data_IF_716850129909
#
_entry.id   IF_716850129909
#
_cell.length_a   1.000
_cell.length_b   1.000
_cell.length_c   1.000
_cell.angle_alpha   90.00
_cell.angle_beta   90.00
_cell.angle_gamma   90.00
#
_symmetry.space_group_name_H-M   'P 1'
#
loop_
_entity.id
_entity.type
_entity.pdbx_description
1 polymer ?
#
# COMPACT_ATOMS: atom_id res chain seq x y z
N UNK A 1 4.76 9.64 2.55
CA UNK A 1 3.98 9.05 2.33
C UNK A 1 4.30 7.86 3.44
N UNK A 2 3.37 7.03 3.83
CA UNK A 2 2.90 5.88 5.00
C UNK A 2 2.00 5.35 4.57
N UNK A 3 2.10 3.81 4.95
CA UNK A 3 1.19 2.95 4.75
C UNK A 3 0.28 2.56 5.75
N UNK A 4 -0.99 2.65 5.99
CA UNK A 4 -1.86 2.38 7.00
C UNK A 4 -1.95 0.85 7.14
N UNK A 5 -2.88 0.38 5.95
CA UNK A 5 -3.08 -0.48 5.75
C UNK A 5 -2.85 -1.05 4.49
N UNK A 6 -3.17 -2.86 4.29
CA UNK A 6 -2.68 -3.49 3.40
C UNK A 6 -3.84 -4.64 3.41
N UNK A 7 -4.54 -4.99 2.10
CA UNK A 7 -5.59 -5.70 1.83
C UNK A 7 -6.03 -6.44 0.81
N UNK A 8 -5.13 -7.56 0.97
CA UNK A 8 -4.87 -8.95 0.28
C UNK A 8 -5.72 -9.15 -0.88
N UNK A 9 -7.14 -9.04 -0.46
CA UNK A 9 -8.31 -9.79 -0.94
C UNK A 9 -8.69 -8.53 -1.88
N UNK A 10 -8.67 -7.13 -1.31
CA UNK A 10 -9.05 -6.40 -2.31
C UNK A 10 -8.21 -5.58 -3.06
N UNK A 11 -6.79 -6.04 -2.95
CA UNK A 11 -6.04 -5.86 -4.04
C UNK A 11 -5.45 -4.80 -4.13
N UNK A 12 -5.42 -4.15 -2.53
CA UNK A 12 -4.97 -2.62 -2.48
C UNK A 12 -4.53 -1.97 -1.29
N UNK A 13 -3.78 -0.99 -0.97
CA UNK A 13 -3.13 -0.44 0.34
C UNK A 13 -3.82 0.55 0.56
N UNK A 14 -3.83 1.16 1.59
CA UNK A 14 -4.76 2.83 2.66
C UNK A 14 -3.10 3.11 2.85
N UNK A 15 -2.66 4.24 2.56
CA UNK A 15 -1.96 5.01 2.27
C UNK A 15 -2.50 6.59 2.93
N UNK A 16 -1.30 7.16 3.60
CA UNK A 16 -1.20 8.56 4.36
C UNK A 16 -0.32 9.41 3.40
N UNK A 17 -0.26 10.37 2.84
CA UNK A 17 0.30 11.24 2.23
C UNK A 17 -0.51 13.19 2.01
N UNK A 18 0.70 13.88 2.80
CA UNK A 18 0.47 15.40 2.43
C UNK A 18 -1.01 15.70 4.09
N UNK A 19 -1.32 14.69 4.75
CA UNK A 19 -2.24 14.69 5.32
C UNK A 19 -3.57 14.22 5.02
N UNK A 20 -3.79 13.49 3.88
CA UNK A 20 -5.10 12.72 3.05
C UNK A 20 -4.54 11.23 3.06
N UNK A 21 -5.90 10.98 3.56
CA UNK A 21 -5.68 9.04 3.04
C UNK A 21 -5.94 8.93 1.56
N UNK A 22 -5.54 7.89 1.04
CA UNK A 22 -5.92 7.49 -0.57
C UNK A 22 -6.04 5.65 -0.35
N UNK A 23 -7.23 5.07 -0.55
CA UNK A 23 -6.52 3.99 -1.07
C UNK A 23 -6.15 3.70 -3.03
N UNK A 24 -5.22 2.79 -2.94
CA UNK A 24 -4.62 2.40 -4.03
C UNK A 24 -4.71 1.28 -4.56
N UNK A 25 -4.32 0.60 -5.63
CA UNK A 25 -4.61 -0.52 -6.08
C UNK A 25 -3.62 -0.89 -6.51
N UNK A 26 -2.82 -2.24 -5.60
CA UNK A 26 -1.83 -3.00 -5.89
C UNK A 26 -1.54 -4.32 -6.79
N UNK A 27 -0.34 -4.41 -7.02
CA UNK A 27 -0.04 -5.45 -7.50
C UNK A 27 1.27 -6.31 -7.23
N UNK A 28 1.26 -7.70 -7.47
CA UNK A 28 2.74 -8.08 -7.03
C UNK A 28 3.54 -8.27 -8.48
N UNK A 29 5.26 -8.17 -7.99
CA UNK A 29 5.74 -8.35 -9.38
C UNK A 29 6.90 -8.56 -8.35
N UNK A 30 7.47 -10.23 -9.44
CA UNK A 30 8.61 -10.39 -8.65
C UNK A 30 8.80 -10.94 -7.65
N UNK A 31 7.62 -11.15 -6.31
CA UNK A 31 7.47 -11.14 -5.37
C UNK A 31 7.31 -10.26 -4.21
N UNK A 32 7.75 -8.80 -5.14
CA UNK A 32 7.23 -7.58 -4.44
C UNK A 32 5.83 -7.35 -4.40
N UNK A 33 5.38 -6.43 -3.45
CA UNK A 33 3.93 -5.76 -3.30
C UNK A 33 4.21 -4.47 -4.25
N UNK A 34 3.45 -3.94 -4.77
CA UNK A 34 3.30 -2.66 -5.52
C UNK A 34 2.54 -1.85 -5.27
N UNK A 35 2.64 -0.42 -4.99
CA UNK A 35 1.05 0.43 -4.92
C UNK A 35 1.52 1.18 -5.80
N UNK A 36 0.39 1.92 -7.08
CA UNK A 36 0.15 2.96 -7.49
C UNK A 36 -0.57 4.10 -7.04
N UNK A 37 0.42 5.26 -7.06
CA UNK A 37 0.28 6.47 -6.77
C UNK A 37 0.44 7.34 -7.18
N UNK A 38 -0.29 8.53 -8.13
CA UNK A 38 0.53 9.55 -8.81
C UNK A 38 1.05 9.37 -10.23
N UNK A 39 0.35 8.32 -10.82
CA UNK A 39 1.05 7.05 -11.64
C UNK A 39 2.38 6.16 -11.32
N UNK A 40 2.81 6.62 -10.67
CA UNK A 40 4.13 5.65 -10.38
C UNK A 40 3.89 4.53 -8.75
N UNK A 41 4.92 3.80 -9.08
CA UNK A 41 4.33 2.46 -8.39
C UNK A 41 5.53 2.58 -7.20
N UNK A 42 5.26 2.29 -6.49
CA UNK A 42 5.88 2.44 -5.12
C UNK A 42 6.36 0.92 -4.76
N UNK A 43 7.38 0.61 -4.05
CA UNK A 43 7.01 -0.82 -3.44
C UNK A 43 6.63 -0.54 -1.70
N UNK A 44 5.53 -1.48 -1.83
CA UNK A 44 4.83 -1.57 -0.06
C UNK A 44 5.42 -1.51 0.80
N UNK A 45 6.86 -1.71 0.75
CA UNK A 45 7.85 -2.24 2.08
C UNK A 45 8.41 -1.12 2.48
N UNK A 46 8.89 -0.06 1.40
CA UNK A 46 9.57 1.14 1.86
C UNK A 46 8.26 1.72 2.62
N UNK A 47 7.51 2.25 2.47
CA UNK A 47 6.46 2.86 3.04
C UNK A 47 5.39 2.09 4.46
N UNK A 48 5.77 1.12 4.38
CA UNK A 48 5.65 0.10 5.60
C UNK A 48 6.26 0.58 7.38
N UNK A 49 5.08 0.29 8.34
CA UNK A 49 5.85 0.83 9.81
C UNK A 49 5.15 -0.47 10.94
N UNK A 50 5.61 -0.26 12.17
CA UNK A 50 4.33 -1.00 13.25
C UNK A 50 3.37 -0.71 13.33
N UNK A 51 3.05 0.42 11.90
CA UNK A 51 1.45 0.96 12.39
C UNK A 51 0.67 0.49 11.28
N UNK A 52 0.93 -0.49 10.60
CA UNK A 52 0.68 -1.00 9.46
C UNK A 52 -0.04 -2.05 9.50
N UNK A 53 -1.34 -2.39 9.11
CA UNK A 53 -2.44 -3.34 9.52
C UNK A 53 -2.70 -4.17 8.09
N UNK A 54 -2.63 -5.22 8.09
CA UNK A 54 -2.85 -6.48 7.12
C UNK A 54 -3.94 -7.27 7.33
N UNK A 55 -4.82 -7.28 6.58
CA UNK A 55 -6.04 -8.16 5.99
C UNK A 55 -5.72 -9.36 4.49
N UNK A 56 -5.54 -10.19 5.21
CA UNK A 56 -5.34 -12.00 4.66
C UNK A 56 -6.28 -12.65 5.48
N UNK A 57 -7.66 -12.30 4.06
CA UNK A 57 -8.74 -13.68 4.67
C UNK A 57 -8.41 -14.70 4.68
#
# INVERSE_FOLDING_TARGET
MMVLGINHVLKSVQIISGGRRYTCPTKEINGELLFKFKNEWHKVIDFTSKFTSEFKG
#
